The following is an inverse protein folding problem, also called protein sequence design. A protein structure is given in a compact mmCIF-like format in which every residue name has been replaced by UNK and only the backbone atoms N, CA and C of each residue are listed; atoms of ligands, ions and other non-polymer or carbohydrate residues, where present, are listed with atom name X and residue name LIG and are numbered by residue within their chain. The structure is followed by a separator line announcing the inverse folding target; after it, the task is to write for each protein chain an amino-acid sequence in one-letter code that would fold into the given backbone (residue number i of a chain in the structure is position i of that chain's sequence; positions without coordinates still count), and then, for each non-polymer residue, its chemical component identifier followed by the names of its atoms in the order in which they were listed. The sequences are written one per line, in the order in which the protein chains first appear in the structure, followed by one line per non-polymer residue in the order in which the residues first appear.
data_IF_824651995528
#
_entry.id   IF_824651995528
#
_cell.length_a   1.000
_cell.length_b   1.000
_cell.length_c   1.000
_cell.angle_alpha   90.00
_cell.angle_beta   90.00
_cell.angle_gamma   90.00
#
_symmetry.space_group_name_H-M   'P 1'
#
loop_
_entity.id
_entity.type
_entity.pdbx_description
1 polymer ?
#
# COMPACT_ATOMS: atom_id res chain seq x y z
N UNK A 1 54.63 13.77 -6.96
CA UNK A 1 53.38 12.66 -7.45
C UNK A 1 52.80 12.24 -5.98
N UNK A 2 51.51 12.94 -5.83
CA UNK A 2 50.17 13.02 -5.12
C UNK A 2 49.27 13.72 -5.64
N UNK A 3 48.92 14.13 -6.54
CA UNK A 3 48.04 14.96 -7.17
C UNK A 3 46.72 14.84 -7.93
N UNK A 4 46.64 13.17 -8.84
CA UNK A 4 46.04 12.62 -9.68
C UNK A 4 44.91 11.72 -8.97
N UNK A 5 44.27 11.58 -7.98
CA UNK A 5 43.87 10.56 -7.30
C UNK A 5 43.09 11.18 -6.79
N UNK A 6 42.44 12.12 -6.41
CA UNK A 6 41.65 13.32 -6.16
C UNK A 6 39.77 13.51 -6.65
N UNK A 7 40.39 13.49 -7.90
CA UNK A 7 39.29 13.94 -9.13
C UNK A 7 38.32 13.01 -9.62
N UNK A 8 38.53 11.29 -9.19
CA UNK A 8 37.74 10.56 -9.81
C UNK A 8 36.31 9.80 -8.51
N UNK A 9 36.16 10.85 -7.33
CA UNK A 9 35.17 10.39 -6.76
C UNK A 9 33.81 11.46 -6.21
N UNK A 10 34.33 12.37 -7.37
CA UNK A 10 33.14 13.47 -7.04
C UNK A 10 32.05 13.48 -8.29
N UNK A 11 32.25 12.81 -8.95
CA UNK A 11 31.33 13.02 -10.47
C UNK A 11 30.12 11.79 -10.34
N UNK A 12 29.82 11.27 -9.60
CA UNK A 12 29.02 10.26 -9.12
C UNK A 12 27.73 10.75 -8.36
N UNK A 13 28.20 12.26 -7.83
CA UNK A 13 26.75 12.31 -6.82
C UNK A 13 26.23 14.08 -7.57
N UNK A 14 26.54 13.89 -8.76
CA UNK A 14 25.75 15.31 -9.46
C UNK A 14 24.51 14.29 -10.14
N UNK A 15 24.37 13.29 -10.61
CA UNK A 15 23.45 13.07 -11.33
C UNK A 15 21.71 12.73 -10.91
N UNK A 16 21.91 12.63 -9.49
CA UNK A 16 20.78 12.40 -8.36
C UNK A 16 19.94 13.39 -8.49
N UNK A 17 20.32 15.08 -8.92
CA UNK A 17 19.32 16.03 -8.71
C UNK A 17 18.60 16.62 -10.00
N UNK A 18 18.55 15.92 -11.43
CA UNK A 18 18.04 16.28 -12.56
C UNK A 18 17.30 15.05 -12.72
N UNK A 19 16.42 15.41 -12.34
CA UNK A 19 15.02 14.05 -13.36
C UNK A 19 13.50 14.35 -12.05
N UNK A 20 13.05 15.86 -12.17
CA UNK A 20 11.41 15.95 -12.13
C UNK A 20 11.26 17.25 -12.58
N UNK A 21 11.68 17.20 -14.10
CA UNK A 21 11.05 18.36 -14.81
C UNK A 21 11.58 18.30 -15.93
N UNK A 22 10.91 16.75 -16.79
CA UNK A 22 10.93 16.58 -18.31
C UNK A 22 9.79 15.52 -18.60
N UNK A 23 8.72 14.88 -17.93
CA UNK A 23 8.01 14.21 -18.72
C UNK A 23 6.68 14.64 -18.74
N UNK A 24 6.75 15.24 -19.90
CA UNK A 24 5.42 15.37 -20.32
C UNK A 24 4.61 14.98 -21.95
N UNK A 25 5.30 14.13 -22.31
CA UNK A 25 4.95 12.40 -23.18
C UNK A 25 5.56 11.30 -23.52
N UNK A 26 5.32 10.69 -21.91
CA UNK A 26 5.59 9.35 -21.89
C UNK A 26 5.01 8.53 -20.82
N UNK A 27 4.06 9.25 -19.99
CA UNK A 27 3.59 9.30 -18.65
C UNK A 27 1.92 7.70 -18.76
N UNK A 28 2.02 6.59 -19.24
CA UNK A 28 1.31 5.93 -18.86
C UNK A 28 1.66 4.26 -18.98
N UNK A 29 2.91 3.99 -19.12
CA UNK A 29 2.72 2.48 -19.40
C UNK A 29 4.06 1.54 -18.54
N UNK A 30 4.57 2.48 -18.13
CA UNK A 30 6.27 1.64 -18.04
C UNK A 30 6.86 1.77 -16.76
N UNK A 31 5.97 3.07 -15.63
CA UNK A 31 6.58 3.16 -14.89
C UNK A 31 5.90 2.42 -13.11
N UNK A 32 5.12 1.53 -13.89
CA UNK A 32 3.98 0.70 -13.09
C UNK A 32 4.44 -0.81 -12.50
N UNK A 33 5.59 -1.04 -12.89
CA UNK A 33 6.15 -2.68 -12.82
C UNK A 33 6.94 -2.98 -11.46
N UNK A 34 7.99 -1.72 -11.29
CA UNK A 34 8.80 -1.96 -9.91
C UNK A 34 8.09 -1.24 -9.13
N UNK A 35 7.50 0.25 -8.67
CA UNK A 35 6.88 0.60 -7.21
C UNK A 35 5.81 -0.26 -7.20
N UNK A 36 4.76 -0.69 -8.54
CA UNK A 36 3.86 -1.56 -7.96
C UNK A 36 4.00 -2.83 -6.88
N UNK A 37 5.80 -3.55 -7.59
CA UNK A 37 5.57 -4.83 -7.26
C UNK A 37 6.17 -4.60 -5.26
N UNK A 38 6.55 -3.65 -4.96
CA UNK A 38 7.32 -3.54 -3.71
C UNK A 38 5.75 -2.75 -2.76
N UNK A 39 4.85 -2.44 -3.61
CA UNK A 39 3.57 -1.58 -3.05
C UNK A 39 2.42 -3.08 -3.41
N UNK A 40 2.69 -4.22 -3.70
CA UNK A 40 1.97 -5.09 -3.52
C UNK A 40 2.40 -6.12 -2.75
N UNK A 41 3.43 -6.18 -2.65
CA UNK A 41 4.67 -7.05 -1.16
C UNK A 41 3.53 -6.75 -0.38
N UNK A 42 3.89 -5.56 -0.05
CA UNK A 42 3.20 -4.57 1.49
C UNK A 42 1.38 -4.57 1.56
N UNK A 43 1.00 -4.52 0.54
CA UNK A 43 -0.26 -4.47 0.47
C UNK A 43 -0.71 -6.44 0.49
N UNK A 44 0.01 -6.69 0.27
CA UNK A 44 -0.65 -8.71 0.40
C UNK A 44 -0.51 -8.73 1.61
N UNK A 45 0.70 -8.24 2.22
CA UNK A 45 0.93 -8.54 3.80
C UNK A 45 -0.23 -7.47 4.83
N UNK A 46 -0.88 -6.55 4.38
CA UNK A 46 -2.24 -6.28 4.64
C UNK A 46 -3.18 -6.74 4.58
N UNK A 47 -3.60 -6.92 3.24
CA UNK A 47 -4.57 -7.66 2.72
C UNK A 47 -4.58 -9.23 3.72
N UNK A 48 -3.51 -9.98 3.69
CA UNK A 48 -3.56 -11.27 4.66
C UNK A 48 -3.96 -10.93 5.69
N UNK A 49 -3.29 -9.84 6.57
CA UNK A 49 -3.88 -9.35 7.95
C UNK A 49 -5.40 -9.30 8.19
N UNK A 50 -5.84 -8.62 7.61
CA UNK A 50 -7.24 -8.20 7.18
C UNK A 50 -8.23 -9.05 6.54
N UNK A 51 -7.04 -10.24 6.09
CA UNK A 51 -8.47 -11.34 5.41
C UNK A 51 -8.47 -12.25 6.60
N UNK A 52 -7.15 -12.41 7.36
CA UNK A 52 -7.24 -13.39 8.81
C UNK A 52 -7.81 -13.04 10.25
N UNK A 53 -8.19 -11.58 10.18
CA UNK A 53 -9.24 -11.37 11.08
C UNK A 53 -10.51 -11.01 11.02
N UNK A 54 -11.42 -11.75 9.39
CA UNK A 54 -12.58 -11.64 8.80
C UNK A 54 -12.74 -13.12 8.57
N UNK A 55 -11.52 -14.00 8.47
CA UNK A 55 -11.55 -15.44 7.71
C UNK A 55 -12.66 -16.30 9.08
N UNK A 56 -12.88 -16.22 10.12
CA UNK A 56 -13.71 -16.86 10.80
C UNK A 56 -14.83 -16.65 10.70
N UNK A 57 -15.37 -15.79 10.00
CA UNK A 57 -16.68 -15.06 10.45
C UNK A 57 -17.49 -14.24 11.28
N UNK A 58 -16.29 -14.41 12.51
CA UNK A 58 -16.52 -13.43 13.95
C UNK A 58 -15.62 -12.72 14.11
N UNK A 59 -15.98 -11.79 13.73
CA UNK A 59 -15.96 -10.08 14.07
C UNK A 59 -15.60 -9.26 14.98
N UNK A 60 -14.89 -9.71 16.52
CA UNK A 60 -14.74 -8.87 18.01
C UNK A 60 -14.48 -7.08 17.09
N UNK A 61 -14.99 -6.80 18.67
CA UNK A 61 -15.13 -5.65 18.87
C UNK A 61 -13.57 -5.24 18.70
N UNK A 62 -12.39 -5.92 19.10
CA UNK A 62 -10.95 -5.82 18.83
C UNK A 62 -11.08 -5.93 17.26
N UNK A 63 -11.59 -7.03 16.83
CA UNK A 63 -11.01 -7.21 15.50
C UNK A 63 -11.66 -6.09 14.79
N UNK A 64 -12.22 -5.35 15.10
CA UNK A 64 -13.25 -4.04 13.77
C UNK A 64 -12.33 -3.10 14.30
N UNK A 65 -11.63 -2.40 15.84
CA UNK A 65 -10.40 -1.62 15.80
C UNK A 65 -9.46 -1.63 15.28
N UNK A 66 -8.91 -3.23 14.70
CA UNK A 66 -7.21 -3.39 14.34
C UNK A 66 -7.80 -3.12 13.06
N UNK A 67 -8.95 -3.96 12.30
CA UNK A 67 -9.43 -3.62 10.85
C UNK A 67 -9.35 -2.33 10.67
N UNK A 68 -10.12 -1.27 11.06
CA UNK A 68 -10.26 0.18 11.03
C UNK A 68 -8.65 1.02 11.18
N UNK A 69 -7.68 0.78 12.30
CA UNK A 69 -6.06 1.02 11.65
C UNK A 69 -5.56 0.61 10.59
N UNK A 70 -5.62 -0.51 9.96
CA UNK A 70 -5.53 -0.93 8.66
C UNK A 70 -6.03 -0.13 7.52
N UNK A 71 -6.60 0.62 7.58
CA UNK A 71 -7.10 1.51 6.10
C UNK A 71 -5.91 2.14 5.39
N UNK A 72 -5.68 2.89 6.13
CA UNK A 72 -4.43 4.01 5.61
C UNK A 72 -3.31 3.18 5.85
N UNK A 73 -2.73 1.73 6.44
CA UNK A 73 -1.51 1.32 5.52
C UNK A 73 -2.08 0.43 4.77
N UNK A 74 -3.44 0.34 3.71
CA UNK A 74 -3.53 -0.67 3.41
C UNK A 74 -4.19 0.21 1.52
N UNK A 75 -4.09 1.77 1.83
CA UNK A 75 -4.34 2.60 1.31
C UNK A 75 -2.93 3.09 0.45
N UNK A 76 -1.70 3.14 1.63
CA UNK A 76 -0.79 3.88 0.95
C UNK A 76 0.38 2.27 0.61
N UNK A 77 -0.23 1.19 0.85
CA UNK A 77 0.55 -0.08 0.49
C UNK A 77 -0.04 -0.35 -1.09
N UNK A 78 -1.60 0.76 -1.25
CA UNK A 78 -1.77 0.25 -2.63
C UNK A 78 -2.40 -0.93 -2.84
N UNK A 79 -3.13 -1.39 -1.31
CA UNK A 79 -4.59 -2.93 -1.90
C UNK A 79 -5.42 -2.22 -2.81
N UNK A 80 -6.18 -2.99 -3.14
CA UNK A 80 -7.15 -2.69 -4.28
C UNK A 80 -8.47 -2.23 -3.67
N UNK A 81 -9.18 -1.33 -4.45
CA UNK A 81 -10.34 -0.48 -3.63
C UNK A 81 -11.59 -1.74 -2.93
N UNK A 82 -11.53 -3.21 -3.67
CA UNK A 82 -12.42 -4.02 -3.09
C UNK A 82 -12.56 -4.76 -2.08
N UNK A 83 -11.41 -4.44 -1.23
CA UNK A 83 -10.40 -4.31 0.02
C UNK A 83 -10.63 -3.17 0.73
N UNK A 84 -9.86 -2.33 0.06
CA UNK A 84 -9.80 -0.33 1.12
C UNK A 84 -11.52 -0.29 1.57
N UNK A 85 -12.46 -0.24 0.14
CA UNK A 85 -13.87 0.14 0.47
C UNK A 85 -14.36 -0.63 1.78
N UNK A 86 -14.65 -1.71 1.92
CA UNK A 86 -15.05 -1.88 2.80
C UNK A 86 -14.31 -2.10 4.06
N UNK A 87 -13.04 -2.13 4.17
CA UNK A 87 -11.90 -1.45 5.44
C UNK A 87 -12.61 -0.20 5.81
N UNK A 88 -12.33 0.93 4.59
CA UNK A 88 -13.11 2.17 5.13
C UNK A 88 -14.49 2.13 6.22
N UNK A 89 -15.51 1.96 5.52
CA UNK A 89 -17.01 1.33 5.83
C UNK A 89 -16.44 0.64 7.56
N UNK A 90 -15.49 0.29 7.74
CA UNK A 90 -15.53 -0.78 9.15
C UNK A 90 -14.66 0.53 10.16
N UNK A 91 -13.78 1.50 9.29
CA UNK A 91 -13.60 2.28 10.15
C UNK A 91 -14.01 3.67 10.82
N UNK A 92 -14.64 3.91 9.47
CA UNK A 92 -15.80 4.49 9.59
C UNK A 92 -16.92 4.83 10.69
N UNK A 93 -17.11 3.53 10.65
CA UNK A 93 -18.54 2.98 11.40
C UNK A 93 -18.31 2.80 12.85
N UNK A 94 -16.30 2.47 13.50
CA UNK A 94 -16.36 2.14 14.48
C UNK A 94 -16.70 1.33 15.22
N UNK A 95 -18.09 1.30 16.32
CA UNK A 95 -18.69 -0.12 17.10
C UNK A 95 -19.40 -0.33 16.44
N UNK A 96 -20.15 0.23 15.39
CA UNK A 96 -21.24 0.22 14.78
C UNK A 96 -20.91 -0.18 13.15
N UNK A 97 -20.00 -0.84 12.98
CA UNK A 97 -20.00 -1.92 11.76
C UNK A 97 -21.02 -2.64 11.68
N UNK A 98 -21.46 -2.15 10.35
CA UNK A 98 -22.34 -2.81 9.47
C UNK A 98 -21.98 -4.09 8.74
N UNK A 99 -22.86 -5.33 9.23
CA UNK A 99 -22.66 -6.83 9.02
C UNK A 99 -22.67 -6.78 7.11
N UNK A 100 -22.71 -6.07 6.22
CA UNK A 100 -22.76 -6.13 5.37
C UNK A 100 -20.90 -5.89 4.66
N UNK A 101 -20.57 -4.49 5.34
CA UNK A 101 -19.13 -4.22 4.82
C UNK A 101 -18.14 -5.44 5.40
N UNK A 102 -18.22 -6.24 6.72
CA UNK A 102 -17.68 -7.67 7.43
C UNK A 102 -17.91 -8.27 6.07
N UNK A 103 -19.27 -8.62 5.69
CA UNK A 103 -19.49 -9.29 4.73
C UNK A 103 -18.85 -9.41 2.93
N UNK A 104 -18.60 -8.04 3.13
CA UNK A 104 -18.04 -7.29 1.89
C UNK A 104 -16.58 -7.79 1.83
N UNK A 105 -16.13 -7.74 2.81
CA UNK A 105 -14.56 -7.86 3.16
C UNK A 105 -13.91 -9.05 2.99
N UNK A 106 -15.21 -9.74 3.52
CA UNK A 106 -14.91 -11.40 3.41
C UNK A 106 -14.82 -12.10 2.25
N UNK A 107 -15.78 -11.30 1.57
CA UNK A 107 -16.07 -11.95 0.26
C UNK A 107 -15.25 -11.45 -0.75
N UNK A 108 -14.15 -10.34 -0.99
CA UNK A 108 -13.27 -9.66 -1.59
C UNK A 108 -12.08 -10.48 -0.81
N UNK A 109 -11.82 -11.13 0.48
CA UNK A 109 -10.94 -12.11 0.32
C UNK A 109 -10.70 -13.46 -0.03
N UNK A 110 -12.10 -13.84 -0.28
CA UNK A 110 -12.30 -15.35 -0.62
C UNK A 110 -11.46 -15.20 -2.33
N UNK A 111 -11.45 -14.43 -2.63
CA UNK A 111 -10.89 -13.74 -4.38
C UNK A 111 -9.63 -14.06 -4.15
#
# INVERSE_FOLDING_TARGET
MKLRLAALSAAALMIALTGCGQVQDATNKAVSDGASQVATAAGSEVKKQACTLVEDGLVSVQDKELLGGLVAGAETAGVPAEITTPLRQIADSGDQVPADSIKALQDACAK
#
